data_IF_331066419593
#
_entry.id   IF_331066419593
#
_cell.length_a   1.000
_cell.length_b   1.000
_cell.length_c   1.000
_cell.angle_alpha   90.00
_cell.angle_beta   90.00
_cell.angle_gamma   90.00
#
_symmetry.space_group_name_H-M   'P 1'
#
loop_
_entity.id
_entity.type
_entity.pdbx_description
1 polymer ?
#
# COMPACT_ATOMS: atom_id res chain seq x y z
N UNK A 1 -11.31 -28.56 -20.74
CA UNK A 1 -10.77 -30.02 -21.62
C UNK A 1 -10.21 -29.83 -23.28
N UNK A 2 -9.43 -30.44 -23.60
CA UNK A 2 -9.08 -30.37 -24.98
C UNK A 2 -7.37 -29.06 -25.19
N UNK A 3 -7.33 -28.74 -24.14
CA UNK A 3 -5.91 -28.01 -23.77
C UNK A 3 -4.68 -28.48 -24.38
N UNK A 4 -4.97 -30.16 -24.02
CA UNK A 4 -3.90 -31.02 -23.81
C UNK A 4 -3.31 -31.46 -25.36
N UNK A 5 -4.24 -31.13 -26.32
CA UNK A 5 -3.93 -31.51 -27.41
C UNK A 5 -3.13 -30.39 -28.11
N UNK A 6 -3.48 -29.37 -27.42
CA UNK A 6 -1.91 -28.31 -27.83
C UNK A 6 -0.68 -27.96 -27.78
N UNK A 7 0.07 -29.49 -27.79
CA UNK A 7 1.34 -29.37 -27.35
C UNK A 7 2.37 -28.10 -27.52
N UNK A 8 2.49 -27.64 -28.48
CA UNK A 8 3.10 -26.93 -28.76
C UNK A 8 3.04 -25.11 -28.24
N UNK A 9 1.31 -25.29 -27.46
CA UNK A 9 0.91 -24.09 -26.71
C UNK A 9 2.16 -23.03 -25.62
N UNK A 10 2.04 -21.40 -26.25
CA UNK A 10 3.05 -20.91 -24.93
C UNK A 10 2.50 -20.32 -24.37
N UNK A 11 0.92 -19.34 -24.95
CA UNK A 11 0.32 -18.60 -23.97
C UNK A 11 -1.14 -19.29 -23.87
N UNK A 12 -1.72 -19.20 -22.72
CA UNK A 12 -3.11 -19.85 -22.61
C UNK A 12 -3.51 -18.58 -21.73
N UNK A 13 -4.60 -18.18 -22.24
CA UNK A 13 -5.33 -16.85 -21.45
C UNK A 13 -6.71 -17.52 -21.39
N UNK A 14 -7.48 -18.13 -20.29
CA UNK A 14 -8.34 -18.56 -19.60
C UNK A 14 -9.02 -17.94 -18.42
N UNK A 15 -8.78 -16.91 -18.01
CA UNK A 15 -9.72 -15.59 -17.35
C UNK A 15 -10.89 -15.80 -17.46
N UNK A 16 -11.42 -15.76 -15.83
CA UNK A 16 -12.89 -15.05 -15.88
C UNK A 16 -13.86 -15.94 -16.37
N UNK A 17 -13.40 -17.59 -16.72
CA UNK A 17 -14.18 -18.89 -17.06
C UNK A 17 -14.50 -19.31 -16.03
N UNK A 18 -15.54 -20.17 -15.42
CA UNK A 18 -15.57 -20.99 -14.10
C UNK A 18 -15.32 -22.43 -14.53
N UNK A 19 -13.98 -22.65 -14.58
CA UNK A 19 -13.08 -23.62 -14.32
C UNK A 19 -12.85 -24.60 -13.02
N UNK A 20 -12.88 -25.24 -13.24
CA UNK A 20 -12.95 -26.10 -11.96
C UNK A 20 -11.51 -27.17 -12.07
N UNK A 21 -11.09 -26.98 -12.96
CA UNK A 21 -10.58 -27.79 -13.40
C UNK A 21 -9.32 -27.38 -14.45
N UNK A 22 -7.82 -27.80 -14.69
CA UNK A 22 -6.97 -27.29 -15.87
C UNK A 22 -5.96 -28.20 -15.74
N UNK A 23 -5.47 -29.00 -16.97
CA UNK A 23 -4.70 -29.82 -16.97
C UNK A 23 -3.76 -29.43 -18.33
N UNK A 24 -2.44 -29.29 -17.84
CA UNK A 24 -1.56 -28.88 -18.87
C UNK A 24 -0.12 -30.10 -18.77
N UNK A 25 -0.11 -30.95 -18.56
CA UNK A 25 1.28 -32.13 -18.34
C UNK A 25 1.27 -32.10 -19.88
N UNK A 26 0.81 -32.16 -20.84
CA UNK A 26 0.96 -31.86 -21.88
C UNK A 26 1.61 -30.87 -22.70
N UNK A 27 1.26 -29.29 -22.55
CA UNK A 27 1.29 -28.34 -23.01
C UNK A 27 3.55 -27.84 -22.46
N UNK A 28 3.93 -28.62 -22.29
CA UNK A 28 5.09 -28.11 -21.76
C UNK A 28 6.04 -27.02 -22.35
N UNK A 29 5.89 -26.73 -23.72
CA UNK A 29 6.04 -25.74 -24.27
C UNK A 29 5.58 -24.03 -23.31
N UNK A 30 5.01 -24.20 -22.73
CA UNK A 30 4.16 -23.20 -21.72
C UNK A 30 4.88 -22.08 -21.31
N UNK A 31 5.04 -20.98 -22.02
CA UNK A 31 5.38 -19.78 -21.17
C UNK A 31 4.42 -18.82 -20.44
N UNK A 32 3.21 -18.53 -20.81
CA UNK A 32 2.73 -17.76 -19.78
C UNK A 32 1.28 -18.48 -19.85
N UNK A 33 0.73 -18.42 -18.50
CA UNK A 33 -0.50 -18.74 -18.15
C UNK A 33 -1.36 -17.83 -17.35
N UNK A 34 -2.58 -17.67 -18.11
CA UNK A 34 -3.32 -16.55 -17.32
C UNK A 34 -4.97 -17.41 -17.26
N UNK A 35 -5.10 -17.86 -15.45
CA UNK A 35 -6.37 -18.57 -15.07
C UNK A 35 -7.01 -17.69 -14.46
N UNK A 36 -6.54 -16.76 -14.11
CA UNK A 36 -7.08 -15.76 -13.23
C UNK A 36 -8.55 -15.83 -13.10
N UNK A 37 -9.57 -15.65 -11.90
CA UNK A 37 -10.82 -15.16 -11.98
C UNK A 37 -12.05 -17.03 -12.28
N UNK A 38 -11.19 -17.92 -12.02
CA UNK A 38 -11.87 -19.00 -11.90
C UNK A 38 -12.61 -19.54 -10.54
N UNK A 39 -12.30 -21.01 -10.97
CA UNK A 39 -12.83 -21.95 -9.30
C UNK A 39 -12.16 -23.24 -9.17
N UNK A 40 -10.63 -22.78 -9.46
CA UNK A 40 -9.88 -24.06 -9.35
C UNK A 40 -9.20 -24.06 -7.97
N UNK A 41 -9.45 -25.02 -7.42
CA UNK A 41 -9.08 -26.22 -6.00
C UNK A 41 -7.35 -26.13 -6.53
N UNK A 42 -6.83 -26.71 -7.59
CA UNK A 42 -5.89 -27.12 -7.70
C UNK A 42 -4.99 -26.99 -8.93
N UNK A 43 -3.70 -26.94 -9.23
CA UNK A 43 -3.10 -26.64 -10.58
C UNK A 43 -1.46 -27.12 -10.51
N UNK A 44 -1.50 -28.23 -11.01
CA UNK A 44 -0.36 -28.59 -11.57
C UNK A 44 0.22 -27.86 -12.35
N UNK A 45 1.68 -27.85 -12.09
CA UNK A 45 2.24 -27.16 -13.05
C UNK A 45 3.71 -27.76 -13.28
N UNK A 46 3.82 -28.77 -12.73
CA UNK A 46 5.21 -30.00 -12.57
C UNK A 46 5.90 -30.03 -14.09
N UNK A 47 4.69 -29.92 -15.35
CA UNK A 47 5.25 -30.13 -16.46
C UNK A 47 5.43 -28.87 -17.20
N UNK A 48 5.30 -27.75 -16.98
CA UNK A 48 5.26 -26.33 -17.50
C UNK A 48 6.82 -25.57 -16.59
N UNK A 49 7.80 -26.39 -16.95
CA UNK A 49 9.09 -25.89 -16.40
C UNK A 49 9.51 -24.62 -17.34
N UNK A 50 9.03 -24.05 -18.31
CA UNK A 50 8.99 -22.76 -19.08
C UNK A 50 8.31 -21.53 -18.70
N UNK A 51 7.71 -22.17 -18.22
CA UNK A 51 6.75 -20.99 -17.32
C UNK A 51 7.62 -19.64 -17.07
N UNK A 52 7.16 -18.28 -17.57
CA UNK A 52 7.81 -17.23 -16.57
C UNK A 52 6.68 -16.15 -16.47
N UNK A 53 5.73 -16.36 -16.80
CA UNK A 53 4.30 -15.33 -16.49
C UNK A 53 3.38 -16.77 -15.89
N UNK A 54 2.99 -16.44 -14.29
CA UNK A 54 1.51 -17.18 -13.73
C UNK A 54 0.94 -16.07 -13.32
N UNK A 55 -0.50 -15.87 -13.71
CA UNK A 55 -1.47 -14.89 -13.11
C UNK A 55 -2.67 -16.45 -12.70
N UNK A 56 -2.45 -16.89 -11.23
CA UNK A 56 -3.85 -17.59 -11.36
C UNK A 56 -4.76 -17.41 -10.03
N UNK A 57 -4.76 -15.75 -10.05
CA UNK A 57 -5.04 -14.72 -9.15
C UNK A 57 -7.19 -15.15 -8.89
N UNK A 58 -7.64 -15.01 -7.90
CA UNK A 58 -9.05 -14.93 -7.84
C UNK A 58 -9.52 -16.57 -7.96
N UNK A 59 -9.09 -17.52 -7.18
CA UNK A 59 -9.37 -18.93 -7.45
C UNK A 59 -9.65 -19.35 -5.82
N UNK A 60 -9.58 -20.48 -5.90
CA UNK A 60 -9.64 -21.78 -4.49
C UNK A 60 -8.81 -22.78 -4.27
N UNK A 61 -7.23 -22.07 -4.81
CA UNK A 61 -5.62 -22.51 -4.28
C UNK A 61 -5.87 -22.69 -2.91
N UNK A 62 -5.48 -23.78 -2.40
CA UNK A 62 -4.87 -23.95 -1.17
C UNK A 62 -3.56 -24.40 -0.98
N UNK A 63 -3.10 -24.57 -1.86
CA UNK A 63 -1.44 -25.24 -2.21
C UNK A 63 -1.28 -24.87 -3.55
N UNK A 64 0.03 -24.36 -3.59
CA UNK A 64 0.65 -24.09 -4.73
C UNK A 64 1.98 -24.71 -5.43
N UNK A 65 2.60 -25.54 -5.69
CA UNK A 65 3.88 -25.81 -5.87
C UNK A 65 4.52 -25.53 -7.16
N UNK A 66 5.09 -24.38 -7.27
CA UNK A 66 6.21 -23.62 -7.94
C UNK A 66 7.30 -24.33 -8.03
N UNK A 67 8.13 -25.60 -7.71
CA UNK A 67 9.75 -26.09 -7.55
C UNK A 67 10.13 -26.14 -9.08
N UNK A 68 9.33 -26.68 -9.65
CA UNK A 68 9.68 -26.88 -11.31
C UNK A 68 9.44 -25.75 -12.11
N UNK A 69 9.21 -24.59 -11.82
CA UNK A 69 8.89 -23.62 -12.24
C UNK A 69 10.19 -22.31 -12.41
N UNK A 70 11.26 -22.76 -12.65
CA UNK A 70 12.36 -21.66 -11.93
C UNK A 70 12.52 -20.85 -12.85
N UNK A 71 12.34 -21.25 -14.29
CA UNK A 71 12.10 -19.48 -14.76
C UNK A 71 10.92 -18.02 -14.47
N UNK A 72 10.38 -18.39 -13.84
CA UNK A 72 9.05 -17.63 -13.20
C UNK A 72 9.91 -16.46 -13.14
N UNK A 73 9.35 -15.05 -13.83
CA UNK A 73 9.65 -13.56 -13.42
C UNK A 73 8.65 -13.27 -12.89
N UNK A 74 7.46 -13.60 -13.12
CA UNK A 74 6.22 -12.86 -12.26
C UNK A 74 5.03 -13.44 -12.38
N UNK A 75 4.71 -13.62 -11.00
CA UNK A 75 3.97 -14.11 -10.10
C UNK A 75 2.08 -13.61 -9.31
N UNK A 76 1.58 -14.06 -10.24
CA UNK A 76 0.27 -13.14 -9.23
C UNK A 76 -0.78 -14.61 -8.65
N UNK A 77 -0.35 -14.50 -7.49
CA UNK A 77 -1.65 -15.70 -7.38
C UNK A 77 -2.31 -15.00 -6.29
N UNK A 78 -2.47 -13.76 -5.70
CA UNK A 78 -3.69 -13.31 -4.92
C UNK A 78 -4.86 -13.87 -5.10
N UNK A 79 -5.46 -13.25 -4.02
CA UNK A 79 -7.26 -13.76 -3.82
C UNK A 79 -7.30 -15.36 -4.02
N UNK A 80 -6.53 -16.18 -2.84
CA UNK A 80 -6.45 -17.45 -2.92
C UNK A 80 -6.28 -17.88 -1.39
N UNK A 81 -6.61 -18.80 -1.02
CA UNK A 81 -6.82 -19.28 0.31
C UNK A 81 -5.24 -20.47 0.79
N UNK A 82 -3.97 -19.53 -0.08
CA UNK A 82 -2.53 -20.33 0.10
C UNK A 82 -2.21 -19.88 1.76
N UNK A 83 -2.06 -20.75 2.55
CA UNK A 83 -1.22 -20.45 4.07
C UNK A 83 0.35 -20.77 4.09
N UNK A 84 0.96 -21.34 2.77
CA UNK A 84 2.41 -21.37 2.44
C UNK A 84 2.33 -21.25 1.30
N UNK A 85 3.85 -20.46 0.44
CA UNK A 85 4.21 -20.08 -0.67
C UNK A 85 5.91 -20.41 -0.34
N UNK A 86 6.04 -21.69 -1.18
CA UNK A 86 7.33 -21.37 -1.10
C UNK A 86 8.07 -21.20 -2.56
N UNK A 87 8.42 -19.93 -2.76
CA UNK A 87 9.78 -19.80 -3.91
C UNK A 87 11.33 -19.89 -3.86
N UNK A 88 11.54 -20.82 -3.11
CA UNK A 88 13.06 -21.01 -3.08
C UNK A 88 13.43 -21.36 -4.13
N UNK A 89 12.80 -21.97 -5.02
CA UNK A 89 13.04 -22.26 -6.46
C UNK A 89 12.98 -21.05 -7.53
N UNK A 90 12.41 -20.30 -7.29
CA UNK A 90 12.55 -19.30 -8.15
C UNK A 90 13.00 -17.77 -8.44
N UNK A 91 14.58 -17.79 -8.58
CA UNK A 91 15.53 -16.79 -7.84
C UNK A 91 15.32 -15.49 -9.05
N UNK A 92 14.62 -15.90 -10.23
CA UNK A 92 14.52 -15.07 -11.19
C UNK A 92 13.11 -13.95 -11.18
N UNK A 93 12.35 -14.13 -9.84
CA UNK A 93 11.31 -13.67 -9.31
C UNK A 93 11.43 -12.25 -9.63
N UNK A 94 10.65 -11.21 -10.53
CA UNK A 94 11.01 -9.58 -10.48
C UNK A 94 9.85 -9.10 -9.88
N UNK A 95 8.49 -9.49 -10.27
CA UNK A 95 7.07 -9.30 -9.40
C UNK A 95 6.72 -10.31 -8.83
N UNK A 96 6.28 -10.17 -7.56
CA UNK A 96 5.27 -11.09 -7.00
C UNK A 96 4.07 -10.58 -6.30
N UNK A 97 2.91 -10.73 -6.89
CA UNK A 97 1.52 -10.88 -5.69
C UNK A 97 0.75 -11.49 -5.39
N UNK A 98 1.25 -11.65 -4.36
CA UNK A 98 0.26 -13.09 -3.53
C UNK A 98 -0.71 -12.30 -2.59
N UNK A 99 -1.41 -11.01 -2.33
CA UNK A 99 -1.80 -10.20 -1.70
C UNK A 99 -3.55 -11.37 -1.81
N UNK A 100 -4.35 -10.98 -0.52
CA UNK A 100 -5.48 -11.59 -0.22
C UNK A 100 -5.08 -13.19 -0.44
N UNK A 101 -4.30 -13.63 0.73
CA UNK A 101 -4.29 -15.32 1.32
C UNK A 101 -4.52 -15.57 2.58
N UNK A 102 -3.86 -16.42 3.15
CA UNK A 102 -3.75 -16.54 4.75
C UNK A 102 -2.64 -16.96 5.11
N UNK A 103 -1.40 -16.19 4.47
CA UNK A 103 0.15 -16.63 4.86
C UNK A 103 0.64 -16.13 6.13
N UNK A 104 0.85 -16.75 6.62
CA UNK A 104 1.35 -16.19 8.11
C UNK A 104 2.96 -16.04 8.65
N UNK A 105 4.07 -16.57 7.29
CA UNK A 105 5.71 -15.97 6.60
C UNK A 105 5.80 -16.12 5.98
N UNK A 106 6.56 -15.57 4.83
CA UNK A 106 6.70 -15.68 3.26
C UNK A 106 8.35 -15.54 3.83
N UNK A 107 9.01 -16.12 2.86
CA UNK A 107 10.37 -16.18 2.46
C UNK A 107 10.54 -15.49 1.51
N UNK A 108 11.68 -14.58 1.27
CA UNK A 108 11.91 -13.96 -0.07
C UNK A 108 13.46 -14.23 -0.11
N UNK A 109 14.43 -14.78 0.64
CA UNK A 109 15.81 -14.70 0.74
C UNK A 109 16.30 -15.48 -0.71
N UNK A 110 14.90 -16.50 -1.48
CA UNK A 110 15.64 -16.80 -2.64
C UNK A 110 15.65 -15.96 -3.75
N UNK A 111 15.10 -14.63 -3.73
CA UNK A 111 14.17 -14.11 -4.73
C UNK A 111 14.91 -12.73 -4.97
N UNK A 112 16.37 -12.40 -4.81
CA UNK A 112 16.85 -11.31 -4.99
C UNK A 112 16.70 -10.53 -6.01
N UNK A 113 16.09 -10.62 -7.12
CA UNK A 113 15.92 -9.99 -8.84
C UNK A 113 14.37 -8.96 -7.96
N UNK A 114 14.30 -9.15 -6.96
CA UNK A 114 12.25 -8.66 -6.60
C UNK A 114 12.58 -7.21 -6.91
N UNK A 115 11.61 -6.89 -7.95
CA UNK A 115 11.31 -5.01 -7.79
C UNK A 115 9.89 -4.77 -6.84
N UNK A 116 8.85 -5.54 -6.99
CA UNK A 116 7.69 -5.14 -6.95
C UNK A 116 6.86 -6.50 -5.31
N UNK A 117 6.36 -6.14 -4.65
CA UNK A 117 6.22 -7.34 -4.01
C UNK A 117 4.87 -6.16 -3.24
N UNK A 118 4.00 -7.29 -3.89
CA UNK A 118 2.51 -7.00 -2.94
C UNK A 118 1.96 -8.34 -1.98
N UNK A 119 1.88 -8.33 -0.96
CA UNK A 119 1.38 -8.78 0.02
C UNK A 119 0.47 -9.16 1.23
N UNK A 120 -0.31 -7.95 1.02
CA UNK A 120 -1.12 -7.09 1.40
C UNK A 120 -2.65 -8.04 1.85
N UNK A 121 -2.82 -7.82 3.34
CA UNK A 121 -4.42 -8.85 3.40
C UNK A 121 -3.82 -10.21 3.53
N UNK A 122 -3.04 -10.65 4.50
CA UNK A 122 -2.29 -11.69 4.85
C UNK A 122 -2.39 -11.66 6.42
N UNK A 123 -1.31 -12.49 7.20
CA UNK A 123 -1.67 -12.60 8.42
C UNK A 123 -0.19 -12.47 8.89
N UNK A 124 0.99 -11.89 8.05
CA UNK A 124 2.14 -12.06 8.61
C UNK A 124 2.68 -11.14 9.65
N UNK A 125 3.27 -11.95 10.39
CA UNK A 125 3.78 -11.43 11.63
C UNK A 125 5.27 -10.76 11.37
N UNK A 126 6.04 -10.74 10.49
CA UNK A 126 7.06 -10.47 9.93
C UNK A 126 7.51 -10.35 8.57
N UNK A 127 8.20 -9.66 8.12
CA UNK A 127 8.80 -9.97 6.61
C UNK A 127 10.49 -9.39 6.59
N UNK A 128 11.40 -10.31 6.37
CA UNK A 128 12.55 -9.87 5.68
C UNK A 128 12.98 -9.83 4.32
N UNK A 129 13.39 -8.50 3.78
CA UNK A 129 13.62 -7.60 2.69
C UNK A 129 14.71 -7.58 2.88
N UNK A 130 16.08 -7.89 3.48
CA UNK A 130 17.80 -7.91 3.51
C UNK A 130 18.24 -8.17 2.16
N UNK A 131 17.93 -9.08 1.33
CA UNK A 131 18.20 -9.96 0.40
C UNK A 131 17.36 -9.12 -1.36
N UNK A 132 15.91 -8.40 -0.92
CA UNK A 132 15.54 -8.10 -2.06
C UNK A 132 15.65 -6.23 -2.18
N UNK A 133 16.93 -6.28 -2.45
CA UNK A 133 17.82 -5.04 -2.38
C UNK A 133 17.43 -4.22 -3.70
N UNK A 134 16.40 -4.87 -4.38
CA UNK A 134 15.89 -4.17 -5.97
C UNK A 134 14.85 -3.88 -6.07
N UNK A 135 14.17 -3.70 -4.06
CA UNK A 135 12.51 -3.11 -4.31
C UNK A 135 12.39 -1.83 -4.93
N UNK A 136 11.50 -1.66 -5.83
CA UNK A 136 11.66 -0.37 -6.04
C UNK A 136 10.04 -0.10 -5.11
N UNK A 137 8.87 -1.25 -5.06
CA UNK A 137 7.24 -1.43 -5.03
C UNK A 137 7.66 -1.88 -3.97
N UNK A 138 6.57 -1.41 -2.72
CA UNK A 138 6.30 -2.47 -1.35
C UNK A 138 4.77 -2.46 -1.01
N UNK A 139 4.19 -3.14 -1.22
CA UNK A 139 2.53 -2.85 -0.33
C UNK A 139 2.82 -4.44 0.71
N UNK A 140 3.11 -4.40 1.86
CA UNK A 140 2.35 -5.10 2.78
C UNK A 140 1.07 -4.80 4.01
N UNK A 141 0.28 -3.35 3.39
CA UNK A 141 -0.80 -3.31 4.14
C UNK A 141 -1.80 -4.25 4.67
N UNK A 142 -2.12 -3.74 5.60
CA UNK A 142 -2.76 -5.12 6.45
C UNK A 142 -2.35 -6.53 6.73
N UNK A 143 -1.67 -6.30 7.35
CA UNK A 143 -1.01 -7.40 8.16
C UNK A 143 -0.77 -7.20 9.21
N UNK A 144 -0.02 -8.30 10.13
CA UNK A 144 0.35 -8.35 11.61
C UNK A 144 1.88 -7.69 11.92
N UNK A 145 2.13 -6.89 11.17
CA UNK A 145 3.93 -6.39 11.25
C UNK A 145 3.95 -5.85 12.58
N UNK A 146 4.81 -6.23 13.26
CA UNK A 146 5.09 -5.87 14.40
C UNK A 146 6.65 -4.70 14.60
N UNK A 147 7.65 -5.16 13.38
CA UNK A 147 8.65 -4.39 12.83
C UNK A 147 8.69 -4.59 11.19
N UNK A 148 9.67 -3.82 10.51
CA UNK A 148 9.95 -3.50 9.33
C UNK A 148 10.97 -2.93 9.02
N UNK A 149 12.26 -3.72 8.84
CA UNK A 149 13.42 -3.19 8.30
C UNK A 149 13.74 -2.95 7.14
N UNK A 150 13.70 -1.50 6.38
CA UNK A 150 13.94 -1.49 5.06
C UNK A 150 15.29 -0.60 4.59
N UNK A 151 16.26 -1.02 5.40
CA UNK A 151 17.51 -0.63 5.28
C UNK A 151 18.61 -1.18 4.11
N UNK A 152 18.06 -2.38 3.61
CA UNK A 152 18.51 -2.87 2.58
C UNK A 152 17.74 -2.49 1.52
N UNK A 153 16.85 -1.36 1.42
CA UNK A 153 15.93 -1.29 0.26
C UNK A 153 16.29 0.09 -0.26
N UNK A 154 17.03 0.75 -0.66
CA UNK A 154 17.45 2.26 -0.56
C UNK A 154 16.75 2.31 -2.67
N UNK A 155 16.56 1.65 -2.90
CA UNK A 155 15.42 1.79 -4.10
C UNK A 155 14.17 2.03 -4.19
N UNK A 156 13.77 2.25 -2.87
CA UNK A 156 12.09 2.06 -2.71
C UNK A 156 11.61 3.21 -3.02
N UNK A 157 10.60 3.64 -3.99
CA UNK A 157 9.87 4.72 -4.06
C UNK A 157 8.37 4.54 -3.62
N UNK A 158 7.88 3.56 -3.41
CA UNK A 158 6.93 3.64 -2.77
C UNK A 158 6.43 2.38 -1.73
N UNK A 159 6.49 2.91 -0.68
CA UNK A 159 5.93 2.06 0.33
C UNK A 159 4.10 2.47 1.02
N UNK A 160 3.09 0.96 0.66
CA UNK A 160 2.21 0.79 1.68
C UNK A 160 2.09 -0.16 2.72
N UNK A 161 2.36 0.80 3.99
CA UNK A 161 2.78 -0.17 5.25
C UNK A 161 1.40 0.52 5.98
N UNK A 162 0.26 0.72 5.94
CA UNK A 162 -0.79 0.34 6.33
C UNK A 162 -1.48 -0.48 7.28
N UNK A 163 -2.23 -0.49 7.98
CA UNK A 163 -3.01 -1.11 9.11
C UNK A 163 -1.85 -2.39 9.22
N UNK A 164 -1.31 -1.64 10.18
CA UNK A 164 0.20 -3.08 10.73
C UNK A 164 -0.11 -2.63 12.53
N UNK A 165 0.82 -3.28 13.01
CA UNK A 165 0.98 -2.89 14.19
C UNK A 165 2.62 -2.22 14.61
N UNK A 166 3.15 -1.33 13.19
CA UNK A 166 4.09 -1.57 13.65
C UNK A 166 4.64 -0.02 14.67
N UNK A 167 5.09 -0.05 15.56
CA UNK A 167 5.55 1.22 16.74
C UNK A 167 6.55 2.40 16.12
N UNK A 168 7.64 1.68 15.23
CA UNK A 168 8.43 2.92 14.78
C UNK A 168 8.47 2.53 13.42
N UNK A 169 8.97 3.40 12.23
CA UNK A 169 9.55 2.64 11.19
C UNK A 169 10.98 3.73 10.77
N UNK A 170 11.87 3.43 10.42
CA UNK A 170 12.87 4.02 9.68
C UNK A 170 12.85 3.57 8.44
N UNK A 171 13.25 5.03 8.19
CA UNK A 171 13.16 5.21 6.65
C UNK A 171 14.50 6.21 5.99
N UNK A 172 15.36 6.02 6.97
CA UNK A 172 16.78 7.01 6.84
C UNK A 172 17.69 6.86 5.39
N UNK A 173 17.35 5.43 5.36
CA UNK A 173 17.79 5.15 3.54
C UNK A 173 16.88 4.95 2.55
N UNK A 174 15.67 4.80 2.64
CA UNK A 174 14.96 4.80 1.41
C UNK A 174 14.77 6.58 1.49
N UNK A 175 16.00 7.00 1.58
CA UNK A 175 15.83 8.44 0.35
C UNK A 175 15.16 8.89 -0.99
N UNK A 176 14.97 7.57 -1.92
CA UNK A 176 14.12 7.70 -2.81
C UNK A 176 12.57 8.00 -2.78
N UNK A 177 11.99 7.62 -1.94
CA UNK A 177 10.22 7.41 -1.13
C UNK A 177 9.86 8.72 -1.92
N UNK A 178 9.06 8.83 -2.87
CA UNK A 178 8.34 9.57 -3.63
C UNK A 178 6.84 9.62 -2.42
N UNK A 179 6.25 7.98 -2.42
CA UNK A 179 4.85 7.70 -1.40
C UNK A 179 4.51 7.06 -0.23
N UNK A 180 4.14 7.77 0.59
CA UNK A 180 4.19 6.29 1.86
C UNK A 180 3.29 6.32 2.12
N UNK A 181 2.79 5.30 2.36
CA UNK A 181 1.20 4.87 3.02
C UNK A 181 1.29 4.37 4.54
N UNK A 182 1.64 5.02 5.45
CA UNK A 182 1.86 4.21 7.35
C UNK A 182 0.74 4.40 7.76
N UNK A 183 -0.73 4.64 7.38
CA UNK A 183 -1.91 4.89 8.32
C UNK A 183 -2.06 3.54 9.13
N UNK A 184 -3.16 3.62 10.30
CA UNK A 184 -3.25 2.71 10.98
C UNK A 184 -2.00 1.86 11.70
N UNK A 185 -0.98 2.28 11.89
CA UNK A 185 -0.09 1.92 12.96
C UNK A 185 -0.05 2.10 14.18
N UNK A 186 1.22 2.33 14.96
CA UNK A 186 1.14 2.36 16.41
C UNK A 186 2.67 3.74 16.48
N UNK A 187 2.78 3.99 15.18
CA UNK A 187 3.74 5.22 15.29
C UNK A 187 3.84 6.14 16.06
N UNK A 188 4.42 6.28 17.17
CA UNK A 188 4.86 7.62 18.19
C UNK A 188 5.75 9.02 17.23
N UNK A 189 6.28 8.79 16.54
CA UNK A 189 7.40 9.67 15.98
C UNK A 189 7.58 8.95 14.13
N UNK A 190 7.75 9.89 13.68
CA UNK A 190 8.76 9.47 12.17
C UNK A 190 9.97 10.92 11.76
N UNK A 191 11.01 10.06 11.86
CA UNK A 191 11.71 11.06 11.18
C UNK A 191 11.57 10.58 9.28
N UNK A 192 11.49 12.11 8.92
CA UNK A 192 11.45 12.22 7.37
C UNK A 192 12.61 13.27 7.02
N UNK A 193 13.25 13.57 7.24
CA UNK A 193 14.41 14.32 7.07
C UNK A 193 15.26 13.82 5.86
N UNK A 194 15.28 12.73 5.65
CA UNK A 194 16.15 11.87 4.88
C UNK A 194 15.05 11.94 3.37
N UNK A 195 14.35 11.84 3.70
CA UNK A 195 12.90 11.41 2.32
C UNK A 195 12.31 12.64 1.50
N UNK A 196 13.67 14.03 1.31
CA UNK A 196 13.43 14.77 0.47
C UNK A 196 12.11 15.01 -0.46
N UNK A 197 12.55 13.24 -1.72
CA UNK A 197 11.75 13.25 -2.63
C UNK A 197 10.00 13.02 -2.35
N UNK A 198 9.44 12.87 -1.11
CA UNK A 198 8.10 12.66 -0.82
C UNK A 198 7.59 13.30 -1.41
N UNK A 199 6.38 13.36 -2.31
CA UNK A 199 5.26 13.57 -2.77
C UNK A 199 4.02 13.45 -2.11
N UNK A 200 3.82 12.55 -1.62
CA UNK A 200 2.54 12.27 -0.52
C UNK A 200 2.83 11.34 0.86
N UNK A 201 2.30 11.99 1.47
CA UNK A 201 2.26 11.55 2.75
C UNK A 201 1.02 10.97 3.32
N UNK A 202 0.96 9.65 3.53
CA UNK A 202 -0.57 9.55 4.46
C UNK A 202 0.13 8.63 5.86
N UNK A 203 -0.44 9.37 7.11
CA UNK A 203 0.07 8.94 8.47
C UNK A 203 -1.10 8.81 8.98
N UNK A 204 -2.45 8.60 8.73
CA UNK A 204 -3.51 8.83 9.92
C UNK A 204 -3.60 7.92 10.66
N UNK A 205 -4.43 7.70 11.79
CA UNK A 205 -4.74 7.02 12.87
C UNK A 205 -3.51 6.39 13.51
N UNK A 206 -2.20 7.27 13.70
CA UNK A 206 -1.61 7.09 14.55
C UNK A 206 -1.23 8.09 16.20
N UNK A 207 0.26 7.12 16.37
CA UNK A 207 0.47 7.79 17.73
C UNK A 207 1.02 9.16 18.18
N UNK A 208 1.43 10.26 16.33
CA UNK A 208 2.65 11.22 15.91
C UNK A 208 2.14 12.43 17.48
N UNK A 209 3.40 12.52 18.07
CA UNK A 209 2.94 13.76 18.74
C UNK A 209 3.69 15.08 18.15
N UNK A 210 4.51 14.86 17.00
CA UNK A 210 5.07 15.58 16.54
C UNK A 210 5.31 15.12 15.24
N UNK A 211 5.54 16.61 13.96
CA UNK A 211 5.79 15.49 12.57
C UNK A 211 6.38 16.96 11.78
N UNK A 212 7.68 16.46 11.78
CA UNK A 212 8.33 17.72 11.27
C UNK A 212 8.37 17.30 9.71
N UNK A 213 8.07 18.47 8.59
CA UNK A 213 8.34 18.00 7.06
C UNK A 213 8.67 19.19 6.46
N UNK A 214 9.93 20.13 7.44
CA UNK A 214 10.31 20.77 6.65
C UNK A 214 11.65 20.62 5.77
N UNK A 215 11.87 19.51 5.55
CA UNK A 215 12.70 18.63 4.50
C UNK A 215 12.21 18.32 3.38
N UNK A 216 10.70 17.69 3.18
CA UNK A 216 9.71 17.38 2.69
C UNK A 216 8.81 18.72 1.82
N UNK A 217 9.77 19.19 0.73
CA UNK A 217 9.81 20.87 0.33
C UNK A 217 8.87 20.04 -0.86
N UNK A 218 8.71 18.43 -1.50
CA UNK A 218 8.20 18.20 -2.58
C UNK A 218 6.70 18.04 -2.57
N UNK A 219 5.80 17.93 -1.01
CA UNK A 219 4.93 17.57 -0.71
C UNK A 219 3.55 18.53 -1.58
N UNK A 220 2.99 17.42 -1.87
CA UNK A 220 1.32 17.52 -2.70
C UNK A 220 0.22 17.30 -1.72
N UNK A 221 0.40 16.21 -1.04
CA UNK A 221 -0.57 15.56 -0.48
C UNK A 221 -0.37 15.17 1.04
N UNK A 222 -0.93 15.49 1.69
CA UNK A 222 -0.61 15.48 3.46
C UNK A 222 -2.13 14.82 4.03
N UNK A 223 -2.03 13.72 4.09
CA UNK A 223 -2.69 13.08 5.31
C UNK A 223 -2.09 12.89 6.55
N UNK A 224 -2.62 13.41 7.95
CA UNK A 224 -2.12 12.97 9.34
C UNK A 224 -3.47 13.15 10.29
N UNK A 225 -4.59 12.59 9.45
CA UNK A 225 -5.98 12.37 10.64
C UNK A 225 -5.87 11.80 11.96
N UNK A 226 -6.53 11.61 12.77
CA UNK A 226 -6.64 11.29 14.10
C UNK A 226 -4.93 10.42 14.96
N UNK A 227 -4.43 11.69 14.55
CA UNK A 227 -3.37 11.92 15.82
C UNK A 227 -3.22 12.49 16.86
N UNK A 228 -1.82 13.15 17.61
CA UNK A 228 -1.53 13.61 18.82
C UNK A 228 -0.94 14.74 18.75
N UNK A 229 -0.90 15.59 17.89
CA UNK A 229 -0.44 16.47 16.83
C UNK A 229 -1.11 17.71 17.57
N UNK A 230 -0.06 18.75 18.72
CA UNK A 230 0.10 19.69 19.01
C UNK A 230 -0.02 20.75 18.21
N UNK A 231 0.47 20.73 17.19
CA UNK A 231 1.24 21.80 16.03
C UNK A 231 1.80 21.38 14.81
N UNK A 232 1.47 21.85 13.21
CA UNK A 232 1.78 21.60 12.31
C UNK A 232 1.96 22.34 11.60
N UNK A 233 3.98 22.53 11.43
CA UNK A 233 4.65 23.65 10.64
C UNK A 233 4.83 22.96 8.93
N UNK A 234 3.69 24.37 8.52
CA UNK A 234 3.73 23.72 6.69
C UNK A 234 4.19 24.84 5.96
N UNK A 235 5.28 25.77 6.73
CA UNK A 235 5.63 26.80 6.09
C UNK A 235 6.69 27.07 4.58
N UNK A 236 7.32 25.40 4.82
CA UNK A 236 8.00 25.00 3.75
C UNK A 236 7.28 23.78 2.65
N UNK A 237 5.81 23.52 2.75
CA UNK A 237 5.62 23.05 1.78
C UNK A 237 4.36 23.64 0.67
N UNK A 238 5.19 24.40 0.05
CA UNK A 238 4.21 25.08 -1.01
C UNK A 238 3.83 24.67 -1.77
N UNK A 239 3.56 23.25 -2.02
CA UNK A 239 3.55 22.98 -3.14
C UNK A 239 2.03 21.70 -2.34
N UNK A 240 1.69 21.80 -1.93
CA UNK A 240 0.79 21.25 -1.31
C UNK A 240 -0.26 21.32 -1.49
N UNK A 241 -1.56 20.59 -2.16
CA UNK A 241 -2.55 20.60 -2.81
C UNK A 241 -3.85 20.31 -1.91
N UNK A 242 -3.41 19.44 -1.69
CA UNK A 242 -4.18 18.39 -0.13
C UNK A 242 -3.95 18.33 1.37
N UNK A 243 -4.54 19.16 1.83
CA UNK A 243 -4.45 18.02 3.39
C UNK A 243 -5.01 17.99 3.96
N UNK A 244 -5.25 16.75 4.81
CA UNK A 244 -5.87 16.47 5.83
C UNK A 244 -5.01 16.23 7.29
N UNK A 245 -5.84 17.07 8.58
CA UNK A 245 -5.32 16.79 9.78
C UNK A 245 -6.64 16.99 10.74
N UNK A 246 -7.50 16.95 10.72
CA UNK A 246 -8.66 16.08 11.71
C UNK A 246 -8.26 15.20 12.61
N UNK A 247 -9.20 15.23 13.96
CA UNK A 247 -8.74 14.75 14.48
C UNK A 247 -7.15 14.44 15.46
N UNK A 248 -7.01 15.66 16.07
CA UNK A 248 -5.62 16.29 16.62
C UNK A 248 -5.93 17.20 17.29
N UNK A 249 -5.17 17.24 18.75
CA UNK A 249 -5.13 18.78 19.23
C UNK A 249 -4.36 19.81 18.84
N UNK A 250 -4.72 20.26 17.50
CA UNK A 250 -4.12 21.64 16.92
C UNK A 250 -4.80 22.66 17.61
N UNK A 251 -3.77 23.53 18.05
CA UNK A 251 -4.07 25.33 18.78
C UNK A 251 -4.07 25.91 17.73
N UNK A 252 -3.17 25.87 16.48
CA UNK A 252 -2.81 26.80 15.66
C UNK A 252 -2.11 26.25 14.47
N UNK A 253 -2.92 26.60 13.12
CA UNK A 253 -2.56 25.87 12.01
C UNK A 253 -2.46 27.48 10.67
N UNK A 254 -1.02 27.28 10.20
CA UNK A 254 -0.84 28.49 9.35
C UNK A 254 -0.50 27.91 8.22
N UNK A 255 -1.82 28.42 7.31
CA UNK A 255 -1.87 28.01 5.98
C UNK A 255 -1.23 29.14 4.82
N UNK A 256 -0.66 30.31 5.02
CA UNK A 256 -0.76 31.76 4.84
C UNK A 256 0.43 30.97 3.36
N UNK A 257 0.98 30.22 3.47
CA UNK A 257 2.04 30.07 2.50
C UNK A 257 1.84 28.92 1.35
N UNK A 258 0.61 28.80 1.46
CA UNK A 258 -0.12 27.43 1.08
C UNK A 258 -0.67 27.98 -0.01
N UNK A 259 -0.43 28.64 -1.18
CA UNK A 259 -0.99 29.46 -2.69
C UNK A 259 -1.78 28.38 -3.11
N UNK A 260 -1.51 26.96 -3.48
CA UNK A 260 -1.82 25.76 -4.39
C UNK A 260 -3.08 24.89 -3.68
N UNK A 261 -3.27 25.20 -2.24
CA UNK A 261 -4.10 24.27 -1.36
C UNK A 261 -5.18 24.48 -2.02
N UNK A 262 -5.76 22.97 -2.97
CA UNK A 262 -7.59 22.89 -3.13
C UNK A 262 -8.40 22.18 -2.56
N UNK A 263 -7.98 21.54 -1.49
CA UNK A 263 -8.49 20.96 -0.38
C UNK A 263 -7.86 20.61 0.64
N UNK A 264 -8.78 21.15 1.76
CA UNK A 264 -8.32 20.66 3.22
C UNK A 264 -9.79 19.87 4.05
N UNK A 265 -9.16 19.01 5.16
CA UNK A 265 -10.24 18.43 5.33
C UNK A 265 -9.40 18.66 7.73
N UNK A 266 -10.03 18.95 7.68
CA UNK A 266 -10.21 19.73 9.68
C UNK A 266 -11.58 19.19 9.73
N UNK A 267 -11.17 19.41 11.44
CA UNK A 267 -11.76 18.72 12.53
C UNK A 267 -13.32 19.33 12.52
N UNK A 268 -14.72 18.67 12.46
CA UNK A 268 -15.80 19.35 12.64
C UNK A 268 -16.55 19.57 14.23
N UNK A 269 -15.47 19.02 15.16
CA UNK A 269 -15.65 19.67 16.80
C UNK A 269 -14.54 20.14 16.94
N UNK A 270 -13.76 20.63 16.50
CA UNK A 270 -12.61 21.15 17.23
C UNK A 270 -12.74 22.97 17.05
N UNK A 271 -13.85 23.33 17.49
CA UNK A 271 -13.81 24.77 17.30
C UNK A 271 -12.60 25.86 17.97
N UNK A 272 -11.55 25.08 18.77
CA UNK A 272 -10.54 25.69 19.21
C UNK A 272 -9.49 25.78 17.78
N UNK A 273 -9.17 25.57 16.91
CA UNK A 273 -8.10 25.87 15.96
C UNK A 273 -8.89 26.61 15.20
N UNK A 274 -7.18 28.04 15.61
CA UNK A 274 -6.92 29.19 14.96
C UNK A 274 -6.24 28.85 13.53
N UNK A 275 -6.97 29.20 12.75
CA UNK A 275 -6.60 28.90 11.18
C UNK A 275 -6.19 29.88 10.71
N UNK A 276 -4.52 30.64 10.13
CA UNK A 276 -4.50 31.29 9.93
C UNK A 276 -4.13 31.54 8.69
N UNK A 277 -4.47 31.86 7.32
CA UNK A 277 -4.83 32.28 5.93
C UNK A 277 -4.09 33.74 5.47
N UNK A 278 -3.86 33.97 4.45
CA UNK A 278 -4.18 34.96 3.45
C UNK A 278 -5.05 35.60 3.04
N UNK A 279 -6.14 36.53 3.26
CA UNK A 279 -7.29 36.86 2.78
C UNK A 279 -7.53 37.23 1.40
N UNK A 280 -6.51 36.52 0.41
CA UNK A 280 -6.66 36.60 -1.30
C UNK A 280 -7.31 34.08 -1.35
N UNK A 281 -7.16 33.98 -0.53
CA UNK A 281 -6.82 32.59 -1.19
C UNK A 281 -8.59 31.90 -1.21
N UNK A 282 -8.59 31.22 -2.08
CA UNK A 282 -9.95 30.35 -2.27
C UNK A 282 -10.48 29.37 -1.24
N UNK A 283 -9.64 29.18 -0.46
CA UNK A 283 -9.59 27.82 0.64
C UNK A 283 -10.61 28.82 1.91
N UNK A 284 -10.41 29.88 1.98
CA UNK A 284 -11.31 30.79 3.08
C UNK A 284 -12.74 31.01 2.58
N UNK A 285 -13.30 30.94 1.22
CA UNK A 285 -14.19 30.61 1.17
C UNK A 285 -15.23 29.32 0.80
N UNK A 286 -14.21 28.57 0.56
CA UNK A 286 -14.46 26.73 0.86
C UNK A 286 -14.67 26.77 2.13
N UNK A 287 -13.45 27.00 3.50
CA UNK A 287 -13.63 26.58 4.25
C UNK A 287 -14.75 27.35 4.73
N UNK A 288 -15.45 28.27 4.70
CA UNK A 288 -16.31 29.50 5.08
C UNK A 288 -17.38 28.73 4.71
N UNK A 289 -17.55 28.41 3.40
CA UNK A 289 -18.88 27.62 3.47
C UNK A 289 -19.33 26.52 3.73
N UNK A 290 -17.95 25.55 3.92
CA UNK A 290 -18.02 24.15 4.84
C UNK A 290 -18.53 24.28 6.45
N UNK A 291 -17.77 25.70 6.84
CA UNK A 291 -18.29 25.77 7.95
C UNK A 291 -20.03 26.34 8.35
N UNK A 292 -20.05 26.60 7.22
CA UNK A 292 -21.91 27.14 6.72
C UNK A 292 -22.72 26.10 6.92
N UNK A 293 -22.25 25.00 6.13
CA UNK A 293 -22.89 23.87 5.76
C UNK A 293 -23.10 23.06 7.12
N UNK A 294 -22.50 23.41 7.79
CA UNK A 294 -22.09 22.17 9.06
C UNK A 294 -22.95 22.85 10.09
N UNK A 295 -22.85 24.34 10.66
CA UNK A 295 -23.73 25.08 11.66
C UNK A 295 -25.10 24.77 11.11
N UNK A 296 -25.70 24.93 9.78
CA UNK A 296 -26.79 24.71 9.38
C UNK A 296 -27.54 22.73 9.22
N UNK A 297 -26.73 22.09 8.94
CA UNK A 297 -27.00 20.81 9.81
C UNK A 297 -26.82 20.49 11.06
N UNK A 298 -26.19 20.82 12.03
CA UNK A 298 -26.38 20.79 13.31
C UNK A 298 -27.94 21.24 14.10
N UNK A 299 -28.26 22.55 13.56
CA UNK A 299 -29.84 23.33 13.75
C UNK A 299 -30.65 22.21 13.10
N UNK A 300 -30.60 21.65 12.05
CA UNK A 300 -31.66 20.66 12.04
C UNK A 300 -31.46 19.73 13.04
N UNK A 301 -30.50 18.79 13.19
CA UNK A 301 -30.02 18.01 14.15
C UNK A 301 -30.66 18.32 15.45
N UNK A 302 -30.52 19.48 15.85
CA UNK A 302 -31.25 20.29 17.60
C UNK A 302 -32.76 20.46 17.48
N UNK A 303 -33.35 20.46 16.35
CA UNK A 303 -34.48 20.58 15.83
C UNK A 303 -35.21 19.26 15.78
N UNK A 304 -34.68 18.46 15.34
CA UNK A 304 -35.55 17.18 15.32
C UNK A 304 -35.12 16.04 16.63
N UNK A 305 -34.28 17.04 17.89
CA UNK A 305 -34.15 16.55 19.03
C UNK A 305 -35.62 16.87 19.87
N UNK A 306 -35.64 18.04 19.74
CA UNK A 306 -36.85 19.08 20.36
C UNK A 306 -38.41 18.94 19.78
N UNK A 307 -38.92 17.60 18.76
CA UNK A 307 -39.76 17.02 18.41
C UNK A 307 -39.97 15.54 18.70
#
# INVERSE_FOLDING_TARGET
>A
EGVEYFKNLRELIGAFHPLTSLRLSENTALTKLNCRDSQLTALDLSKNKALTLLDCAYNQLTALDLADNTALIGLNCSGNQLSVLDLTQNPELTGLNCSHNRLTALDLTGNPALTQLDCRDNRLTSLDLAQNTALIRLDCHNNRLTALNLTGNPMLTELVCSYNLLPTLDLSENTMLTDLWCESNRLTSIDLSQNKALSRLYCDNNRLTTLDLSANTALTGLSCHDNRLTALALSKNTKLVALGCCDNPLIRLNLSNLAKLGAISLDYDNYKIQVITNSRTAIVSSLTRYMQSIEAEKQKKHLQQEE
#
